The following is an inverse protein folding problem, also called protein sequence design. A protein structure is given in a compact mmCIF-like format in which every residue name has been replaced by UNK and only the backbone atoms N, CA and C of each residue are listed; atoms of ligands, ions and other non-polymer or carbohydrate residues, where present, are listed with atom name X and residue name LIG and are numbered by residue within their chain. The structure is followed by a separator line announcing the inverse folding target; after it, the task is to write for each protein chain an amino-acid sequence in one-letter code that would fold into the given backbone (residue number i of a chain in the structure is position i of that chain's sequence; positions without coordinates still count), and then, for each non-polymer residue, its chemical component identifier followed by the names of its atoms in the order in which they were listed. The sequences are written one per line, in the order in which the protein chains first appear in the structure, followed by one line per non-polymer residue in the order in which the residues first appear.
data_IF_196236311084
#
_entry.id   IF_196236311084
#
_cell.length_a   1.000
_cell.length_b   1.000
_cell.length_c   1.000
_cell.angle_alpha   90.00
_cell.angle_beta   90.00
_cell.angle_gamma   90.00
#
_symmetry.space_group_name_H-M   'P 1'
#
loop_
_entity.id
_entity.type
_entity.pdbx_description
1 polymer ?
#
# COMPACT_ATOMS: atom_id res chain seq x y z
N UNK A 1 0.12 -2.34 -13.79
CA UNK A 1 1.15 -2.71 -12.69
C UNK A 1 1.40 -4.79 -12.58
N UNK A 2 2.47 -4.89 -12.36
CA UNK A 2 2.33 -6.37 -12.30
C UNK A 2 1.94 -7.32 -11.37
N UNK A 3 0.95 -7.44 -10.58
CA UNK A 3 0.20 -8.55 -9.92
C UNK A 3 -0.97 -7.74 -9.70
N UNK A 4 -1.93 -8.57 -9.75
CA UNK A 4 -3.65 -8.61 -10.14
C UNK A 4 -3.97 -8.42 -8.76
N UNK A 5 -5.45 -7.33 -8.76
CA UNK A 5 -5.55 -7.11 -7.64
C UNK A 5 -6.02 -8.59 -6.69
N UNK A 6 -6.58 -9.51 -7.19
CA UNK A 6 -6.54 -11.17 -6.78
C UNK A 6 -5.60 -11.67 -5.98
N UNK A 7 -4.51 -11.24 -6.75
CA UNK A 7 -3.31 -11.62 -6.40
C UNK A 7 -2.71 -10.82 -5.07
N UNK A 8 -2.57 -9.76 -5.18
CA UNK A 8 -2.31 -9.01 -3.53
C UNK A 8 -3.47 -9.35 -2.37
N UNK A 9 -4.25 -9.50 -2.72
CA UNK A 9 -5.46 -9.96 -1.84
C UNK A 9 -5.12 -11.28 -1.25
N UNK A 10 -4.68 -12.10 -1.92
CA UNK A 10 -4.43 -13.61 -1.73
C UNK A 10 -3.31 -13.46 -0.64
N UNK A 11 -2.06 -12.40 -1.17
CA UNK A 11 -0.42 -12.29 -0.63
C UNK A 11 -1.07 -11.89 0.95
N UNK A 12 -2.02 -10.97 0.94
CA UNK A 12 -2.34 -10.59 2.17
C UNK A 12 -2.60 -11.21 3.28
N UNK A 13 -3.96 -12.18 2.53
CA UNK A 13 -4.52 -13.39 3.32
C UNK A 13 -3.41 -14.59 3.88
N UNK A 14 -2.50 -14.73 3.03
CA UNK A 14 -1.54 -16.03 3.01
C UNK A 14 -0.56 -15.16 4.31
N UNK A 15 -0.07 -14.00 4.37
CA UNK A 15 0.47 -13.26 5.31
C UNK A 15 0.55 -13.23 6.81
N UNK A 16 -1.04 -12.90 6.84
CA UNK A 16 -2.13 -13.20 8.14
C UNK A 16 -2.35 -14.53 8.65
N UNK A 17 -1.94 -15.68 7.65
CA UNK A 17 -1.51 -17.09 8.52
C UNK A 17 -0.23 -17.40 8.43
N UNK A 18 0.43 -16.27 8.78
CA UNK A 18 2.13 -16.49 8.72
C UNK A 18 3.06 -17.42 7.58
N UNK A 19 2.47 -17.52 6.04
CA UNK A 19 2.12 -17.82 4.95
C UNK A 19 2.95 -16.58 4.10
N UNK A 20 4.01 -17.26 3.78
CA UNK A 20 4.75 -16.32 1.84
C UNK A 20 3.83 -17.57 0.39
N UNK A 21 3.33 -16.14 0.02
CA UNK A 21 3.18 -17.10 -1.50
C UNK A 21 4.83 -17.28 -2.27
N UNK A 22 4.55 -18.32 -3.15
CA UNK A 22 6.28 -19.03 -4.11
C UNK A 22 6.67 -17.29 -4.49
N UNK A 23 7.72 -17.09 -4.47
CA UNK A 23 8.20 -15.56 -4.81
C UNK A 23 7.98 -16.03 -6.39
N UNK A 24 7.56 -14.71 -7.31
CA UNK A 24 7.41 -14.84 -8.94
C UNK A 24 8.89 -14.39 -9.27
N UNK A 25 9.06 -15.15 -10.92
CA UNK A 25 10.29 -14.89 -11.39
C UNK A 25 10.46 -13.43 -11.96
N UNK A 26 11.71 -13.45 -11.24
CA UNK A 26 12.23 -11.76 -11.69
C UNK A 26 12.09 -10.96 -10.77
N UNK A 27 11.50 -11.47 -9.41
CA UNK A 27 12.12 -10.54 -8.11
C UNK A 27 12.61 -11.72 -7.02
N UNK A 28 13.99 -11.00 -6.18
CA UNK A 28 13.78 -11.48 -4.79
C UNK A 28 13.55 -11.42 -4.21
N UNK A 29 13.41 -12.55 -3.22
CA UNK A 29 12.29 -13.05 -2.20
C UNK A 29 12.09 -12.02 -0.82
N UNK A 30 13.11 -11.52 -0.44
CA UNK A 30 13.55 -10.28 -0.02
C UNK A 30 12.67 -9.26 -0.15
N UNK A 31 12.92 -9.04 -1.49
CA UNK A 31 11.87 -8.27 -2.20
C UNK A 31 10.68 -7.80 -2.51
N UNK A 32 10.50 -9.15 -2.55
CA UNK A 32 8.45 -9.62 -2.39
C UNK A 32 8.00 -9.61 -1.20
N UNK A 33 8.79 -10.61 -0.40
CA UNK A 33 8.16 -10.35 1.57
C UNK A 33 8.52 -8.38 1.39
N UNK A 34 9.00 -7.83 1.05
CA UNK A 34 9.07 -6.48 1.37
C UNK A 34 7.60 -5.88 0.27
N UNK A 35 7.32 -6.03 -0.35
CA UNK A 35 6.21 -5.52 -1.09
C UNK A 35 4.69 -6.18 -0.10
N UNK A 36 4.74 -7.60 -0.27
CA UNK A 36 3.65 -7.92 1.22
C UNK A 36 3.02 -7.35 1.92
N UNK A 37 4.28 -7.22 3.12
CA UNK A 37 4.24 -6.20 3.96
C UNK A 37 3.83 -4.69 3.48
N UNK A 38 4.46 -4.32 2.77
CA UNK A 38 3.59 -2.67 2.25
C UNK A 38 2.08 -2.83 2.07
N UNK A 39 1.84 -4.20 1.33
CA UNK A 39 0.76 -4.36 1.01
C UNK A 39 -0.63 -4.92 2.21
N UNK A 40 0.12 -5.18 3.28
CA UNK A 40 -0.76 -5.77 4.70
C UNK A 40 -0.88 -4.31 4.93
N UNK A 41 -0.01 -3.67 5.59
CA UNK A 41 0.25 -2.17 5.44
C UNK A 41 -1.15 -1.44 5.11
N UNK A 42 -0.99 -1.31 4.08
CA UNK A 42 -2.24 -0.40 3.16
C UNK A 42 -3.52 -1.06 3.79
N UNK A 43 -3.54 -2.08 3.65
CA UNK A 43 -5.17 -3.13 3.91
C UNK A 43 -5.66 -2.71 5.07
N UNK A 44 -4.58 -2.57 6.34
CA UNK A 44 -4.58 -2.66 7.35
C UNK A 44 -4.96 -0.70 8.04
N UNK A 45 -4.56 0.28 6.73
CA UNK A 45 -5.16 1.92 6.73
C UNK A 45 -6.12 2.24 6.11
N UNK A 46 -6.32 1.53 4.99
CA UNK A 46 -7.33 2.11 4.23
C UNK A 46 -7.99 1.32 3.80
N UNK A 47 -8.04 -0.21 4.41
CA UNK A 47 -8.83 -1.06 3.75
C UNK A 47 -7.93 -1.71 2.33
N UNK A 48 -9.22 -3.13 2.05
CA UNK A 48 -8.11 -3.59 0.72
C UNK A 48 -9.05 -3.03 -0.60
N UNK A 49 -9.71 -2.33 -0.88
CA UNK A 49 -9.88 -1.43 -1.75
C UNK A 49 -8.82 -0.44 -2.63
N UNK A 50 -8.01 -0.15 -1.29
CA UNK A 50 -6.90 1.18 -1.49
C UNK A 50 -5.95 -0.27 -2.02
N UNK A 51 -5.84 -1.28 -2.44
CA UNK A 51 -4.76 -2.05 -3.08
C UNK A 51 -5.29 -2.25 -4.76
N UNK A 52 -6.76 -1.93 -5.17
CA UNK A 52 -6.82 -1.93 -6.35
C UNK A 52 -6.33 -0.90 -6.76
N UNK A 53 -6.21 -1.07 -8.30
CA UNK A 53 -4.85 0.08 -9.15
C UNK A 53 -6.25 0.87 -9.69
N UNK A 54 -5.73 2.03 -9.16
CA UNK A 54 -6.73 3.18 -9.95
C UNK A 54 -6.34 3.44 -11.41
N UNK A 55 -7.25 2.99 -11.93
CA UNK A 55 -6.98 3.72 -13.42
C UNK A 55 -6.64 5.60 -14.11
N UNK A 56 -6.93 6.34 -12.64
CA UNK A 56 -6.48 7.54 -12.82
C UNK A 56 -5.35 7.68 -11.46
N UNK A 57 -4.94 8.59 -11.30
CA UNK A 57 -4.24 9.34 -10.37
C UNK A 57 -5.23 10.32 -9.89
N UNK A 58 -5.52 9.84 -8.29
CA UNK A 58 -6.30 10.71 -7.87
C UNK A 58 -5.97 12.41 -8.33
N UNK A 59 -6.81 13.37 -8.45
CA UNK A 59 -6.57 14.72 -8.49
C UNK A 59 -7.31 15.00 -7.50
N UNK A 60 -5.49 15.83 -6.65
CA UNK A 60 -5.69 16.59 -5.51
C UNK A 60 -6.35 17.98 -5.37
N UNK A 61 -7.03 18.30 -5.11
CA UNK A 61 -7.41 19.76 -4.94
C UNK A 61 -6.58 20.35 -3.48
N UNK A 62 -6.26 21.98 -4.03
CA UNK A 62 -5.41 23.08 -3.41
C UNK A 62 -5.69 22.44 -1.22
N UNK A 63 -6.78 22.08 -1.04
CA UNK A 63 -7.20 21.75 0.28
C UNK A 63 -6.61 20.68 0.80
N UNK A 64 -6.62 19.39 -0.17
CA UNK A 64 -6.47 17.65 0.01
C UNK A 64 -4.84 17.92 0.49
N UNK A 65 -3.98 18.97 -0.78
CA UNK A 65 -2.90 19.08 -0.62
C UNK A 65 -2.51 19.92 0.98
N UNK A 66 -3.26 21.14 1.14
CA UNK A 66 -2.42 21.40 2.21
C UNK A 66 -3.01 20.42 3.32
N UNK A 67 -3.86 19.41 3.80
CA UNK A 67 -4.44 18.76 4.86
C UNK A 67 -3.04 17.72 5.20
N UNK A 68 -2.71 17.26 4.00
CA UNK A 68 -1.62 16.26 3.73
C UNK A 68 -0.41 17.14 4.37
N UNK A 69 0.19 18.54 4.01
CA UNK A 69 1.23 19.05 4.47
C UNK A 69 0.68 19.26 5.92
N UNK A 70 -0.10 20.06 6.04
CA UNK A 70 -0.22 20.28 7.91
C UNK A 70 -0.08 19.12 8.32
N UNK A 71 -0.59 17.62 8.21
CA UNK A 71 -0.46 16.40 9.33
C UNK A 71 1.40 16.48 9.35
N UNK A 72 2.26 16.51 8.34
CA UNK A 72 3.39 16.60 8.29
C UNK A 72 4.36 17.67 9.44
N UNK A 73 3.60 18.87 9.32
CA UNK A 73 3.99 20.05 9.66
C UNK A 73 3.74 19.69 11.33
N UNK A 74 2.43 19.07 11.94
CA UNK A 74 1.91 18.89 12.87
C UNK A 74 3.09 17.81 13.69
N UNK A 75 4.31 17.19 12.72
CA UNK A 75 5.18 16.53 13.51
C UNK A 75 5.07 14.71 13.17
N UNK A 76 3.91 14.45 12.29
CA UNK A 76 3.90 13.12 11.72
C UNK A 76 4.69 12.91 10.22
N UNK A 77 5.21 11.61 10.97
CA UNK A 77 6.24 11.47 9.52
C UNK A 77 5.46 11.49 8.47
N UNK A 78 6.27 11.53 6.63
CA UNK A 78 5.61 11.73 5.78
C UNK A 78 5.58 9.86 5.31
N UNK A 79 5.82 9.13 5.58
CA UNK A 79 5.81 7.60 5.27
C UNK A 79 4.44 7.39 6.06
N UNK A 80 4.03 7.85 7.37
CA UNK A 80 2.66 8.00 7.92
C UNK A 80 1.76 8.12 7.00
N UNK A 81 1.70 9.72 6.83
CA UNK A 81 0.75 10.72 6.12
C UNK A 81 0.73 9.79 4.57
N UNK A 82 1.28 9.43 4.11
CA UNK A 82 1.53 8.54 2.66
C UNK A 82 0.67 7.49 2.72
N UNK A 83 0.68 6.39 3.85
CA UNK A 83 0.10 5.14 3.86
C UNK A 83 -1.15 5.41 4.28
N UNK A 84 -1.47 6.33 5.21
CA UNK A 84 -3.00 6.62 6.02
C UNK A 84 -3.84 6.97 4.63
N UNK A 85 -3.05 7.78 3.71
CA UNK A 85 -3.83 8.46 2.72
C UNK A 85 -3.97 7.55 1.06
N UNK A 86 -3.35 6.53 1.12
CA UNK A 86 -3.15 5.64 0.36
C UNK A 86 -2.26 6.41 -1.28
N UNK A 87 -0.72 6.58 -0.85
CA UNK A 87 -0.17 7.48 -1.44
C UNK A 87 1.09 6.72 -1.85
#
# INVERSE_FOLDING_TARGET
MRYSYEFKRKCVEMYHRGEYPETPNGISEERFHLQVRNWVRIVESCGPDALRHKNQNKEWTPEERYALVARVLAGESNKTVALSSGI
#
